data_IF_268904374710
#
_entry.id   IF_268904374710
#
_cell.length_a   1.000
_cell.length_b   1.000
_cell.length_c   1.000
_cell.angle_alpha   90.00
_cell.angle_beta   90.00
_cell.angle_gamma   90.00
#
_symmetry.space_group_name_H-M   'P 1'
#
loop_
_entity.id
_entity.type
_entity.pdbx_description
1 polymer ?
#
# COMPACT_ATOMS: atom_id res chain seq x y z
N UNK A 1 6.97 -16.68 -2.29
CA UNK A 1 7.44 -15.81 -1.31
C UNK A 1 7.21 -14.34 -1.65
N UNK A 2 6.13 -13.76 -0.78
CA UNK A 2 6.18 -12.62 -0.55
C UNK A 2 5.85 -11.54 -2.18
N UNK A 3 4.69 -11.04 -2.28
CA UNK A 3 4.24 -9.82 -2.71
C UNK A 3 4.34 -8.61 -1.63
N UNK A 4 5.69 -7.67 -1.58
CA UNK A 4 5.98 -6.72 -1.02
C UNK A 4 4.83 -5.69 -1.47
N UNK A 5 3.63 -5.33 -1.33
CA UNK A 5 2.42 -4.52 -0.94
C UNK A 5 2.98 -3.20 0.01
N UNK A 6 4.00 -2.36 -0.93
CA UNK A 6 3.89 -0.97 0.32
C UNK A 6 2.89 -0.61 0.72
N UNK A 7 1.52 -0.63 1.54
CA UNK A 7 0.53 0.69 1.75
C UNK A 7 1.29 1.36 2.32
N UNK A 8 1.64 2.90 2.29
CA UNK A 8 2.59 3.49 2.54
C UNK A 8 1.24 4.61 3.12
N UNK A 9 0.71 4.40 4.40
CA UNK A 9 -0.17 5.61 4.83
C UNK A 9 0.13 6.82 5.23
N UNK A 10 -0.13 7.57 4.15
CA UNK A 10 0.28 9.24 5.23
C UNK A 10 -0.98 9.64 5.38
N UNK A 11 -0.90 10.40 6.86
CA UNK A 11 -2.53 10.84 7.32
C UNK A 11 -2.84 12.20 6.93
N UNK A 12 -3.33 13.29 6.92
CA UNK A 12 -4.27 13.66 6.24
C UNK A 12 -3.82 15.10 6.47
N UNK A 13 -3.12 14.84 8.04
CA UNK A 13 -2.41 16.11 9.11
C UNK A 13 -0.80 15.70 8.55
N UNK A 14 -0.28 14.72 7.58
CA UNK A 14 1.50 14.75 7.73
C UNK A 14 1.62 16.03 7.26
N UNK A 15 2.62 16.87 7.08
CA UNK A 15 3.33 17.79 6.65
C UNK A 15 4.40 17.23 5.48
N UNK A 16 3.98 17.96 4.56
CA UNK A 16 4.87 17.46 3.39
C UNK A 16 6.56 16.94 3.14
N UNK A 17 7.06 17.83 4.60
CA UNK A 17 8.01 17.46 4.71
C UNK A 17 8.19 16.27 5.80
N UNK A 18 7.66 15.81 6.30
CA UNK A 18 7.64 14.61 7.27
C UNK A 18 7.55 13.16 6.44
N UNK A 19 7.59 13.34 5.08
CA UNK A 19 7.71 12.46 3.49
C UNK A 19 9.00 12.18 3.82
N UNK A 20 10.22 13.37 3.38
CA UNK A 20 11.28 12.81 3.39
C UNK A 20 11.90 13.17 4.71
N UNK A 21 11.73 13.05 5.82
CA UNK A 21 11.93 12.45 7.06
C UNK A 21 11.89 10.99 7.29
N UNK A 22 10.65 10.50 7.02
CA UNK A 22 10.35 9.14 7.23
C UNK A 22 11.72 8.30 5.82
N UNK A 23 12.08 9.08 5.55
CA UNK A 23 13.07 8.23 4.58
C UNK A 23 14.63 8.14 5.40
N UNK A 24 14.69 8.70 6.37
CA UNK A 24 15.66 8.93 7.71
C UNK A 24 15.07 8.93 8.88
N UNK A 25 15.96 7.76 9.47
CA UNK A 25 16.02 7.71 11.10
C UNK A 25 14.95 6.09 11.47
N UNK A 26 16.23 5.00 12.18
CA UNK A 26 16.11 4.75 12.88
C UNK A 26 17.72 3.98 12.75
N UNK A 27 18.21 4.59 13.43
CA UNK A 27 19.70 3.86 13.41
C UNK A 27 20.33 2.48 13.97
N UNK A 28 20.97 1.78 13.58
CA UNK A 28 21.52 0.48 14.51
C UNK A 28 22.00 -0.60 13.84
N UNK A 29 22.74 -0.23 12.48
CA UNK A 29 23.41 -1.07 11.80
C UNK A 29 24.05 -0.52 10.22
N UNK A 30 25.18 -0.57 9.94
CA UNK A 30 25.85 -0.29 8.99
C UNK A 30 25.50 -0.47 7.73
N UNK A 31 23.79 -0.87 7.33
CA UNK A 31 23.55 -0.99 6.15
C UNK A 31 22.50 0.27 5.77
N UNK A 32 23.12 1.13 5.07
CA UNK A 32 21.56 2.58 4.22
C UNK A 32 20.80 1.30 3.64
N UNK A 33 19.21 1.88 4.06
CA UNK A 33 18.27 1.21 3.60
C UNK A 33 18.52 0.95 2.37
N UNK A 34 18.92 -0.04 1.44
CA UNK A 34 18.88 -0.59 0.04
C UNK A 34 17.47 0.26 -0.63
N UNK A 35 17.06 1.14 -1.48
CA UNK A 35 15.98 2.10 -2.19
C UNK A 35 15.41 1.11 -2.82
N UNK A 36 13.98 1.22 -3.17
CA UNK A 36 13.39 0.10 -3.96
C UNK A 36 13.78 0.01 -5.37
N UNK A 37 14.31 1.37 -6.17
CA UNK A 37 15.06 1.41 -7.31
C UNK A 37 16.26 -0.04 -7.55
N UNK A 38 17.08 0.43 -6.21
CA UNK A 38 18.44 -0.30 -6.09
C UNK A 38 18.31 -2.00 -5.57
N UNK A 39 17.22 -2.74 -5.34
CA UNK A 39 16.39 -3.89 -5.18
C UNK A 39 16.22 -4.17 -6.47
N UNK A 40 15.43 -3.59 -7.53
CA UNK A 40 15.06 -3.66 -8.91
C UNK A 40 15.61 -3.91 -9.82
N UNK A 41 17.11 -3.04 -9.54
CA UNK A 41 18.21 -3.24 -10.53
C UNK A 41 19.02 -4.15 -10.25
N UNK A 42 19.69 -4.67 -9.33
CA UNK A 42 20.47 -5.80 -8.90
C UNK A 42 19.84 -6.97 -9.06
N UNK A 43 18.51 -7.40 -8.62
CA UNK A 43 18.01 -8.70 -8.65
C UNK A 43 17.34 -9.29 -9.72
N UNK A 44 17.85 -10.57 -10.18
CA UNK A 44 17.67 -11.06 -11.38
C UNK A 44 16.31 -12.35 -11.30
N UNK A 45 15.93 -12.05 -10.15
CA UNK A 45 14.71 -12.81 -9.60
C UNK A 45 13.60 -12.11 -10.01
N UNK A 46 12.30 -12.52 -9.98
CA UNK A 46 11.15 -11.61 -10.47
C UNK A 46 11.29 -10.84 -9.41
N UNK A 47 10.92 -9.73 -9.29
CA UNK A 47 10.73 -8.64 -8.36
C UNK A 47 9.12 -7.47 -8.55
N UNK A 48 8.59 -7.35 -7.86
CA UNK A 48 7.48 -6.22 -8.03
C UNK A 48 7.03 -5.51 -7.13
N UNK A 49 7.20 -4.06 -7.09
CA UNK A 49 6.42 -3.34 -6.40
C UNK A 49 5.26 -2.72 -6.85
N UNK A 50 3.97 -2.58 -5.98
CA UNK A 50 2.91 -2.05 -6.44
C UNK A 50 3.08 -1.04 -4.95
N UNK A 51 2.83 0.45 -5.40
CA UNK A 51 2.98 1.09 -4.35
C UNK A 51 2.15 2.21 -4.50
N UNK A 52 1.31 2.49 -3.56
CA UNK A 52 -0.19 3.37 -3.31
C UNK A 52 0.39 4.91 -2.40
N UNK A 53 0.00 5.67 -3.36
CA UNK A 53 0.51 7.19 -2.86
C UNK A 53 -0.99 8.06 -2.90
N UNK A 54 -1.22 9.08 -2.28
CA UNK A 54 -2.26 9.70 -2.48
C UNK A 54 -1.78 10.81 -3.74
N UNK A 55 -2.27 10.89 -4.45
CA UNK A 55 -2.11 12.13 -5.50
C UNK A 55 -2.29 13.51 -5.07
N UNK A 56 -1.00 14.33 -4.12
CA UNK A 56 -0.70 15.17 -3.69
C UNK A 56 0.01 16.24 -4.69
N UNK A 57 -0.58 16.42 -5.55
CA UNK A 57 0.07 16.84 -6.69
C UNK A 57 0.72 18.58 -6.52
N UNK A 58 0.04 19.21 -5.12
CA UNK A 58 0.19 20.41 -5.16
C UNK A 58 0.69 20.69 -3.15
N UNK A 59 2.17 20.76 -3.41
CA UNK A 59 3.39 20.68 -4.41
C UNK A 59 3.54 18.66 -4.58
N UNK A 60 3.72 18.63 -5.90
CA UNK A 60 3.82 17.33 -6.18
C UNK A 60 4.98 16.83 -5.47
N UNK A 61 4.79 15.71 -4.68
CA UNK A 61 6.10 15.03 -3.60
C UNK A 61 7.48 14.48 -4.86
N UNK A 62 8.51 14.84 -3.85
CA UNK A 62 10.01 14.61 -4.99
C UNK A 62 9.76 13.19 -5.02
N UNK A 63 9.47 12.16 -4.09
CA UNK A 63 9.21 10.66 -4.08
C UNK A 63 8.59 10.61 -5.22
N UNK A 64 6.86 10.72 -5.70
CA UNK A 64 6.09 10.44 -6.42
C UNK A 64 6.71 10.93 -7.96
N UNK A 65 7.72 12.01 -8.01
CA UNK A 65 8.12 12.64 -9.37
C UNK A 65 9.09 11.20 -9.55
N UNK A 66 9.81 10.73 -8.70
CA UNK A 66 11.12 9.67 -8.69
C UNK A 66 10.37 8.44 -9.19
N UNK A 67 9.42 8.06 -8.91
CA UNK A 67 8.78 7.24 -9.47
C UNK A 67 8.08 7.08 -10.74
N UNK A 68 7.24 8.44 -10.51
CA UNK A 68 7.06 8.53 -12.33
C UNK A 68 8.16 8.51 -13.08
N UNK A 69 9.25 8.86 -13.05
CA UNK A 69 10.28 9.22 -13.86
C UNK A 69 11.08 7.15 -13.81
N UNK A 70 10.89 6.62 -13.47
CA UNK A 70 11.44 4.96 -13.00
C UNK A 70 11.65 4.12 -14.16
N UNK A 71 12.74 4.39 -14.69
CA UNK A 71 12.89 3.10 -15.63
C UNK A 71 12.05 1.80 -15.71
N UNK A 72 11.67 1.36 -14.16
CA UNK A 72 10.89 0.31 -13.85
C UNK A 72 9.64 0.38 -13.16
N UNK A 73 9.27 1.40 -14.11
CA UNK A 73 7.78 1.59 -13.92
C UNK A 73 6.88 1.09 -15.23
N UNK A 74 6.24 0.35 -15.10
CA UNK A 74 5.70 -0.84 -15.76
C UNK A 74 3.81 -0.25 -16.45
N UNK A 75 3.28 0.83 -15.43
CA UNK A 75 1.92 1.04 -15.35
C UNK A 75 1.40 2.06 -14.44
N UNK A 76 0.70 2.91 -14.21
CA UNK A 76 0.23 3.95 -13.52
C UNK A 76 -1.23 4.02 -13.31
N UNK A 77 -2.40 3.75 -12.25
CA UNK A 77 -3.22 4.00 -12.37
C UNK A 77 -3.70 4.73 -12.03
N UNK A 78 -4.91 5.51 -11.79
CA UNK A 78 -5.59 6.62 -10.74
C UNK A 78 -6.84 6.05 -9.97
N UNK A 79 -7.14 5.74 -8.60
CA UNK A 79 -8.08 5.66 -8.11
C UNK A 79 -9.06 6.81 -7.74
N UNK A 80 -9.96 7.49 -8.29
CA UNK A 80 -10.21 8.44 -8.28
C UNK A 80 -10.72 9.09 -6.75
N UNK A 81 -10.45 10.57 -6.09
CA UNK A 81 -11.21 10.58 -5.65
C UNK A 81 -12.44 10.62 -4.57
N UNK A 82 -13.07 10.27 -3.59
CA UNK A 82 -14.35 10.27 -3.45
C UNK A 82 -14.54 8.22 -3.93
N UNK A 83 -14.01 7.88 -4.59
CA UNK A 83 -14.91 6.70 -5.06
C UNK A 83 -13.45 5.38 -4.14
N UNK A 84 -12.77 5.55 -3.15
CA UNK A 84 -12.34 4.63 -2.26
C UNK A 84 -12.36 5.12 -0.72
N UNK A 85 -11.88 3.87 -0.48
CA UNK A 85 -11.73 3.91 1.48
C UNK A 85 -10.75 3.68 1.69
N UNK A 86 -10.09 4.66 2.49
CA UNK A 86 -8.55 4.01 3.49
C UNK A 86 -9.42 3.02 4.52
N UNK A 87 -8.81 2.23 4.89
CA UNK A 87 -8.39 2.09 6.58
C UNK A 87 -7.94 2.71 7.91
N UNK A 88 -8.45 3.05 8.96
CA UNK A 88 -7.95 3.86 9.91
C UNK A 88 -6.65 3.52 10.41
N UNK A 89 -5.54 4.08 10.05
CA UNK A 89 -4.09 3.66 10.85
C UNK A 89 -4.52 3.83 12.58
N UNK A 90 -5.67 4.08 13.40
CA UNK A 90 -5.86 3.64 14.47
C UNK A 90 -6.72 2.38 14.64
N UNK A 91 -7.12 1.26 13.92
CA UNK A 91 -7.34 0.33 13.16
C UNK A 91 -7.78 -0.59 14.76
N UNK A 92 -6.35 -0.36 15.67
CA UNK A 92 -6.33 -1.58 16.37
C UNK A 92 -7.27 -0.72 17.89
N UNK A 93 -7.57 0.11 18.17
CA UNK A 93 -8.18 0.76 18.85
C UNK A 93 -9.70 1.41 18.49
N UNK A 94 -9.62 1.78 17.18
CA UNK A 94 -10.92 2.23 17.12
C UNK A 94 -12.52 1.49 17.07
N UNK A 95 -13.63 1.95 16.99
CA UNK A 95 -14.82 1.90 16.58
C UNK A 95 -14.85 1.15 15.17
N UNK A 96 -16.22 0.11 14.75
CA UNK A 96 -16.14 -0.36 13.90
C UNK A 96 -16.27 0.41 12.67
N UNK A 97 -17.39 2.01 12.93
CA UNK A 97 -17.81 2.63 12.44
C UNK A 97 -16.90 3.52 11.92
N UNK A 98 -15.97 3.57 12.88
CA UNK A 98 -14.49 4.88 12.33
C UNK A 98 -13.37 3.61 11.41
N UNK A 99 -13.46 2.70 11.37
CA UNK A 99 -12.36 1.30 10.49
C UNK A 99 -12.54 2.09 9.67
N UNK A 100 -13.30 2.68 7.86
CA UNK A 100 -13.11 2.81 7.23
C UNK A 100 -13.43 4.50 6.91
N UNK A 101 -12.64 5.18 6.12
CA UNK A 101 -12.95 6.34 6.21
C UNK A 101 -13.04 6.58 4.59
N UNK A 102 -14.00 7.62 3.72
CA UNK A 102 -13.64 7.82 2.12
C UNK A 102 -12.22 8.62 1.81
N UNK A 103 -11.91 8.56 0.74
CA UNK A 103 -10.16 8.84 0.41
C UNK A 103 -11.30 10.47 -0.48
N UNK A 104 -10.61 11.27 0.34
CA UNK A 104 -11.02 12.80 -0.71
C UNK A 104 -9.95 12.89 -1.76
N UNK A 105 -8.46 12.19 -1.52
CA UNK A 105 -8.00 13.03 -2.95
C UNK A 105 -7.87 11.09 -3.60
N UNK A 106 -7.53 11.41 -4.77
CA UNK A 106 -7.07 10.37 -5.68
C UNK A 106 -6.14 9.41 -5.17
N UNK A 107 -5.84 8.50 -5.50
CA UNK A 107 -4.91 7.30 -5.39
C UNK A 107 -3.75 7.02 -6.36
N UNK A 108 -2.79 7.34 -6.88
CA UNK A 108 -1.79 6.92 -7.51
C UNK A 108 -1.08 5.58 -7.10
N UNK A 109 -1.52 4.12 -8.31
CA UNK A 109 -0.90 2.96 -7.69
C UNK A 109 0.16 2.82 -9.00
N UNK A 110 1.32 2.67 -8.88
CA UNK A 110 2.32 2.45 -9.73
C UNK A 110 3.38 1.08 -9.15
N UNK A 111 3.09 0.78 -10.30
CA UNK A 111 4.05 -0.84 -10.46
C UNK A 111 4.86 -0.96 -11.36
N UNK A 112 6.39 -0.98 -9.94
CA UNK A 112 7.72 -0.73 -10.36
C UNK A 112 7.81 -2.60 -10.54
N UNK A 113 8.73 -2.61 -11.68
CA UNK A 113 8.83 -3.93 -11.61
C UNK A 113 10.40 -4.43 -12.47
N UNK A 114 10.81 -5.26 -12.35
CA UNK A 114 12.36 -5.40 -12.87
C UNK A 114 11.41 -6.45 -14.07
N UNK A 115 12.66 -6.50 -15.26
CA UNK A 115 11.80 -7.72 -16.65
C UNK A 115 11.44 -9.25 -16.44
N UNK A 116 12.04 -9.49 -15.44
CA UNK A 116 11.20 -10.99 -14.54
C UNK A 116 10.15 -10.81 -14.10
N UNK A 117 10.08 -9.51 -13.03
CA UNK A 117 8.85 -9.19 -12.37
C UNK A 117 7.61 -8.71 -13.41
N UNK A 118 7.91 -8.51 -14.38
CA UNK A 118 7.22 -7.97 -15.47
C UNK A 118 6.27 -9.13 -15.93
N UNK A 119 7.52 -9.80 -16.78
CA UNK A 119 6.70 -11.25 -17.68
C UNK A 119 6.05 -12.07 -16.04
N UNK A 120 5.96 -11.90 -14.84
CA UNK A 120 5.51 -12.95 -14.62
C UNK A 120 4.03 -12.03 -13.62
N UNK A 121 4.28 -11.24 -13.34
CA UNK A 121 3.25 -10.49 -13.26
C UNK A 121 2.59 -8.56 -13.76
N UNK A 122 2.81 -9.17 -15.39
CA UNK A 122 2.37 -7.87 -15.59
C UNK A 122 1.20 -7.14 -15.49
N UNK A 123 0.88 -5.98 -15.43
CA UNK A 123 -0.28 -5.26 -15.15
C UNK A 123 -0.96 -5.44 -16.60
N UNK A 124 -1.41 -6.82 -16.78
CA UNK A 124 -2.80 -6.54 -18.06
C UNK A 124 -3.76 -5.83 -17.84
N UNK A 125 -4.60 -5.46 -18.76
CA UNK A 125 -5.70 -5.08 -18.96
C UNK A 125 -7.02 -5.52 -18.06
N UNK A 126 -7.00 -7.19 -18.08
CA UNK A 126 -7.46 -7.82 -17.28
C UNK A 126 -7.28 -7.64 -15.77
N UNK A 127 -6.59 -7.40 -15.52
CA UNK A 127 -6.04 -7.62 -14.03
C UNK A 127 -6.18 -5.68 -13.24
N UNK A 128 -5.92 -5.48 -14.24
CA UNK A 128 -6.05 -3.82 -13.86
C UNK A 128 -7.76 -3.76 -14.08
N UNK A 129 -8.49 -4.29 -14.32
CA UNK A 129 -9.93 -3.94 -14.85
C UNK A 129 -10.78 -4.81 -13.21
N UNK A 130 -10.18 -5.91 -12.96
CA UNK A 130 -10.47 -6.42 -11.53
C UNK A 130 -9.85 -5.46 -10.61
N UNK A 131 -8.70 -5.28 -10.53
CA UNK A 131 -8.04 -4.20 -8.91
C UNK A 131 -9.07 -2.91 -9.12
N UNK A 132 -9.81 -2.33 -10.26
CA UNK A 132 -10.59 -1.46 -10.20
C UNK A 132 -12.33 -1.41 -10.16
N UNK A 133 -12.21 -2.81 -10.23
CA UNK A 133 -13.69 -3.34 -10.21
C UNK A 133 -13.62 -3.35 -7.87
N UNK A 134 -12.53 -3.95 -7.65
CA UNK A 134 -12.33 -4.07 -6.30
C UNK A 134 -12.55 -2.78 -4.82
N UNK A 135 -12.34 -2.01 -6.21
CA UNK A 135 -12.77 -0.41 -5.07
C UNK A 135 -13.98 -0.15 -5.27
N UNK A 136 -14.66 -0.47 -6.28
CA UNK A 136 -16.52 -0.16 -6.25
C UNK A 136 -16.93 -1.03 -5.05
N UNK A 137 -17.73 0.03 -4.63
CA UNK A 137 -18.42 -0.46 -3.70
C UNK A 137 -19.37 -1.64 -3.79
N UNK A 138 -19.30 -2.69 -2.87
CA UNK A 138 -20.21 -3.80 -2.75
C UNK A 138 -21.30 -3.88 -2.32
N UNK A 139 -22.32 -3.61 -2.99
CA UNK A 139 -23.84 -3.64 -2.18
C UNK A 139 -24.31 -4.53 -1.70
N UNK A 140 -23.76 -5.68 -1.03
CA UNK A 140 -23.64 -6.69 -0.47
C UNK A 140 -22.30 -6.96 0.80
N UNK A 141 -22.00 -5.87 1.20
CA UNK A 141 -21.04 -6.88 2.08
C UNK A 141 -22.09 -6.16 3.51
N UNK A 142 -22.31 -7.82 3.89
CA UNK A 142 -22.76 -7.78 5.60
C UNK A 142 -22.01 -7.65 6.61
N UNK A 143 -21.67 -6.99 7.49
CA UNK A 143 -21.19 -7.31 8.06
C UNK A 143 -19.88 -8.23 8.30
N UNK A 144 -18.49 -8.04 8.05
CA UNK A 144 -17.45 -8.99 7.60
C UNK A 144 -17.87 -9.65 8.93
N UNK A 145 -17.58 -11.23 8.50
CA UNK A 145 -17.59 -12.56 9.41
C UNK A 145 -16.30 -12.17 10.62
N UNK A 146 -16.41 -12.33 10.91
CA UNK A 146 -15.15 -12.29 12.58
C UNK A 146 -14.59 -13.43 12.17
N UNK A 147 -13.16 -13.26 12.61
CA UNK A 147 -12.28 -13.85 12.78
C UNK A 147 -12.31 -15.15 13.76
N UNK A 148 -12.46 -16.27 13.52
CA UNK A 148 -12.79 -17.03 15.38
C UNK A 148 -11.56 -16.32 16.20
N UNK A 149 -12.21 -15.59 16.73
CA UNK A 149 -11.05 -15.26 18.61
C UNK A 149 -10.61 -16.27 18.57
N UNK A 150 -9.40 -16.07 19.54
CA UNK A 150 -8.03 -17.22 20.51
C UNK A 150 -9.51 -18.31 20.82
N UNK A 151 -9.21 -19.30 21.19
CA UNK A 151 -10.58 -20.27 21.86
C UNK A 151 -10.28 -19.89 23.47
N UNK A 152 -11.27 -20.05 23.91
CA UNK A 152 -11.77 -19.70 25.95
C UNK A 152 -10.33 -20.83 26.17
N UNK A 153 -9.83 -20.22 26.97
CA UNK A 153 -8.51 -20.92 27.99
C UNK A 153 -9.40 -21.34 28.95
N UNK A 154 -9.91 -23.00 28.87
CA UNK A 154 -10.65 -23.69 30.13
C UNK A 154 -9.60 -23.68 31.22
N UNK A 155 -9.91 -22.91 33.18
CA UNK A 155 -9.06 -22.91 33.78
C UNK A 155 -9.37 -24.48 34.29
N UNK A 156 -7.98 -25.14 34.05
CA UNK A 156 -7.82 -26.54 35.17
C UNK A 156 -8.17 -26.02 36.05
N UNK A 157 -9.49 -26.75 37.35
CA UNK A 157 -9.12 -26.93 38.52
C UNK A 157 -8.70 -27.87 38.83
N UNK A 158 -8.11 -27.61 40.18
CA UNK A 158 -6.75 -29.34 40.82
C UNK A 158 -7.99 -29.44 41.64
N UNK A 159 -7.67 -30.79 41.66
CA UNK A 159 -8.39 -31.58 43.18
C UNK A 159 -7.27 -32.28 43.47
#
# INVERSE_FOLDING_TARGET
MVTMVAHFEVSPDSDPDRLDRRSRFHSGSSTSPVSRQALLEKSSEPLSFIVFVPEWRDPVTPALTRMEASRFLRHQLNIPAFEHEYRSGSQHICKRDEMYYRAVHGTAVLFLQNDAGFAKWAPTAERLAELMAAYRPSTARPPSLSSPGPAPIVPHQHL
#
